data_IF_214290197263
#
_entry.id   IF_214290197263
#
_cell.length_a   1.000
_cell.length_b   1.000
_cell.length_c   1.000
_cell.angle_alpha   90.00
_cell.angle_beta   90.00
_cell.angle_gamma   90.00
#
_symmetry.space_group_name_H-M   'P 1'
#
loop_
_entity.id
_entity.type
_entity.pdbx_description
1 polymer ?
#
# COMPACT_ATOMS: atom_id res chain seq x y z
N UNK A 1 -23.17 -19.40 4.56
CA UNK A 1 -22.07 -19.29 3.80
C UNK A 1 -20.93 -18.57 4.82
N UNK A 2 -19.85 -18.90 4.88
CA UNK A 2 -18.68 -18.47 6.24
C UNK A 2 -17.56 -17.48 5.32
N UNK A 3 -17.24 -16.46 5.62
CA UNK A 3 -16.01 -15.81 5.46
C UNK A 3 -14.65 -16.94 5.70
N UNK A 4 -14.17 -17.49 5.04
CA UNK A 4 -12.39 -18.21 5.54
C UNK A 4 -11.46 -17.12 5.21
N UNK A 5 -10.99 -16.69 6.21
CA UNK A 5 -9.79 -15.39 5.93
C UNK A 5 -8.17 -15.81 5.96
N UNK A 6 -7.88 -15.38 5.23
CA UNK A 6 -6.04 -15.98 5.60
C UNK A 6 -4.94 -15.62 4.55
N UNK A 7 -4.06 -15.91 4.77
CA UNK A 7 -3.00 -15.35 3.77
C UNK A 7 -3.32 -16.10 2.59
N UNK A 8 -2.28 -15.47 1.46
CA UNK A 8 -3.16 -15.44 0.34
C UNK A 8 -3.01 -17.84 0.13
N UNK A 9 -1.42 -18.33 0.11
CA UNK A 9 -1.51 -19.87 0.44
C UNK A 9 -2.59 -20.12 1.05
N UNK A 10 -3.28 -20.05 1.81
CA UNK A 10 -4.07 -20.49 2.84
C UNK A 10 -5.40 -20.36 1.42
N UNK A 11 -5.95 -19.33 1.08
CA UNK A 11 -7.01 -18.84 -0.16
C UNK A 11 -6.77 -19.90 -1.35
N UNK A 12 -5.46 -19.70 -2.06
CA UNK A 12 -5.33 -20.63 -2.71
C UNK A 12 -5.77 -22.27 -2.44
N UNK A 13 -5.30 -22.54 -1.52
CA UNK A 13 -5.47 -24.39 -1.22
C UNK A 13 -7.21 -24.06 -0.37
N UNK A 14 -7.49 -23.39 -0.26
CA UNK A 14 -9.03 -23.57 -0.08
C UNK A 14 -9.77 -23.62 -1.76
N UNK A 15 -9.56 -23.11 -2.32
CA UNK A 15 -9.87 -22.72 -3.74
C UNK A 15 -9.65 -23.90 -4.90
N UNK A 16 -8.68 -24.46 -4.28
CA UNK A 16 -7.90 -25.98 -5.18
C UNK A 16 -8.93 -26.86 -4.67
N UNK A 17 -9.33 -26.76 -2.93
CA UNK A 17 -10.21 -28.17 -2.26
C UNK A 17 -11.23 -27.84 -2.96
N UNK A 18 -11.80 -26.90 -3.26
CA UNK A 18 -13.12 -26.95 -4.00
C UNK A 18 -13.32 -27.17 -5.08
N UNK A 19 -12.38 -26.92 -6.15
CA UNK A 19 -12.24 -27.75 -7.46
C UNK A 19 -12.01 -28.77 -7.20
N UNK A 20 -11.50 -29.74 -6.62
CA UNK A 20 -11.24 -31.23 -6.63
C UNK A 20 -12.32 -31.93 -5.58
N UNK A 21 -13.26 -31.35 -5.38
CA UNK A 21 -14.23 -31.51 -4.34
C UNK A 21 -15.73 -31.13 -5.01
N UNK A 22 -15.29 -30.76 -6.89
CA UNK A 22 -16.61 -29.91 -7.54
C UNK A 22 -17.68 -30.96 -7.80
N UNK A 23 -17.36 -32.46 -7.60
CA UNK A 23 -18.46 -33.89 -8.22
C UNK A 23 -18.90 -34.50 -6.87
N UNK A 24 -18.38 -33.71 -5.48
CA UNK A 24 -19.26 -34.24 -4.40
C UNK A 24 -20.85 -34.14 -3.93
N UNK A 25 -21.44 -34.77 -3.99
CA UNK A 25 -22.95 -34.85 -4.20
C UNK A 25 -23.45 -33.77 -3.26
N UNK A 26 -23.03 -33.46 -2.11
CA UNK A 26 -23.35 -32.53 -0.92
C UNK A 26 -23.03 -31.09 -1.09
N UNK A 27 -23.69 -29.82 -1.20
CA UNK A 27 -23.27 -28.86 -1.53
C UNK A 27 -21.74 -28.36 0.46
N UNK A 28 -22.45 -29.14 1.07
CA UNK A 28 -21.15 -29.27 2.33
C UNK A 28 -19.54 -30.20 1.84
N UNK A 29 -19.62 -31.00 1.45
CA UNK A 29 -18.95 -31.41 1.13
C UNK A 29 -18.23 -30.65 0.14
N UNK A 30 -18.54 -30.29 -0.77
CA UNK A 30 -18.46 -29.26 -2.01
C UNK A 30 -17.54 -28.33 -1.75
N UNK A 31 -17.49 -27.98 -0.31
CA UNK A 31 -17.43 -26.40 0.85
C UNK A 31 -17.74 -25.21 -0.21
N UNK A 32 -19.10 -25.11 -0.68
CA UNK A 32 -20.11 -24.39 -0.97
C UNK A 32 -19.81 -23.64 0.03
N UNK A 33 -19.91 -23.76 1.42
CA UNK A 33 -20.61 -22.84 2.41
C UNK A 33 -19.13 -21.75 2.50
N UNK A 34 -17.94 -22.36 2.55
CA UNK A 34 -16.89 -21.32 2.60
C UNK A 34 -16.23 -20.46 1.29
N UNK A 35 -16.46 -19.37 1.69
CA UNK A 35 -15.50 -18.14 1.00
C UNK A 35 -14.62 -17.77 1.53
N UNK A 36 -13.64 -17.89 0.62
CA UNK A 36 -12.00 -17.69 0.74
C UNK A 36 -11.64 -16.48 0.25
N UNK A 37 -11.20 -15.99 1.13
CA UNK A 37 -11.36 -14.27 1.28
C UNK A 37 -9.41 -14.41 1.45
N UNK A 38 -8.39 -13.59 0.89
CA UNK A 38 -7.17 -12.96 1.28
C UNK A 38 -7.47 -11.50 2.33
N UNK A 39 -6.97 -11.91 3.11
CA UNK A 39 -7.10 -10.74 4.63
C UNK A 39 -6.11 -9.64 3.64
N UNK A 40 -6.87 -8.45 4.14
CA UNK A 40 -6.36 -7.03 3.71
C UNK A 40 -5.30 -6.76 4.25
N UNK A 41 -5.12 -7.19 5.81
CA UNK A 41 -3.68 -6.98 6.63
C UNK A 41 -2.57 -7.49 5.83
N UNK A 42 -2.49 -8.51 4.50
CA UNK A 42 -1.73 -9.27 3.88
C UNK A 42 -1.15 -8.29 2.76
N UNK A 43 -2.18 -7.50 2.41
CA UNK A 43 -2.06 -6.60 1.59
C UNK A 43 -1.14 -5.15 1.68
N UNK A 44 -2.11 -4.87 2.76
CA UNK A 44 -0.75 -3.64 3.55
C UNK A 44 0.10 -4.26 3.92
N UNK A 45 0.47 -5.15 4.55
CA UNK A 45 2.02 -5.39 4.84
C UNK A 45 2.89 -5.92 3.41
N UNK A 46 2.46 -6.16 2.70
CA UNK A 46 3.09 -6.56 1.05
C UNK A 46 2.85 -5.00 0.32
N UNK A 47 2.44 -4.28 0.24
CA UNK A 47 2.46 -2.84 0.39
C UNK A 47 3.88 -2.12 0.59
N UNK A 48 3.94 -2.27 2.09
CA UNK A 48 5.20 -2.20 2.96
C UNK A 48 6.14 -2.37 2.74
N UNK A 49 6.02 -4.07 2.46
CA UNK A 49 7.86 -3.96 1.57
C UNK A 49 8.17 -3.53 0.26
N UNK A 50 7.44 -3.47 -0.74
CA UNK A 50 7.64 -2.52 -2.09
C UNK A 50 8.08 -1.29 -1.69
N UNK A 51 7.36 -0.85 -0.68
CA UNK A 51 7.44 0.69 -0.39
C UNK A 51 9.15 0.85 -0.06
N UNK A 52 9.17 0.06 1.35
CA UNK A 52 10.88 0.38 1.65
C UNK A 52 11.57 -0.35 0.03
N UNK A 53 11.29 -1.48 -0.34
CA UNK A 53 12.01 -1.67 -1.97
C UNK A 53 12.46 -0.82 -2.69
N UNK A 54 11.02 0.00 -2.68
CA UNK A 54 11.53 0.84 -3.71
C UNK A 54 11.79 2.15 -3.74
N UNK A 55 11.70 2.59 -2.39
CA UNK A 55 12.81 4.16 -2.22
C UNK A 55 13.81 3.69 -0.95
N UNK A 56 14.28 2.30 -0.92
CA UNK A 56 15.62 2.42 -0.21
C UNK A 56 16.58 2.89 -0.77
N UNK A 57 16.76 3.22 -2.06
CA UNK A 57 18.13 3.68 -2.14
C UNK A 57 19.41 3.43 -1.67
N UNK A 58 20.67 4.36 -1.52
CA UNK A 58 21.52 4.17 -1.11
C UNK A 58 21.86 5.15 0.01
N UNK A 59 22.85 4.66 1.22
CA UNK A 59 23.20 5.65 2.37
C UNK A 59 24.00 7.24 1.88
N UNK A 60 24.47 6.52 0.76
CA UNK A 60 24.68 7.80 0.34
C UNK A 60 24.44 8.89 -0.43
N UNK A 61 22.97 8.05 -0.72
CA UNK A 61 21.98 8.98 -1.47
C UNK A 61 20.71 10.15 -0.49
N UNK A 62 21.21 11.24 -1.32
CA UNK A 62 20.10 12.29 0.18
C UNK A 62 19.03 12.03 0.42
N UNK A 63 18.68 11.65 1.11
CA UNK A 63 16.94 11.68 1.37
C UNK A 63 16.34 10.13 0.75
N UNK A 64 17.06 8.96 0.62
CA UNK A 64 16.61 7.46 0.88
C UNK A 64 16.04 7.01 2.03
N UNK A 65 15.35 5.87 1.97
CA UNK A 65 15.30 5.69 2.90
C UNK A 65 16.67 5.07 3.94
N UNK A 66 17.57 4.51 3.14
CA UNK A 66 18.53 3.68 3.93
C UNK A 66 19.32 4.09 4.21
N UNK A 67 19.62 5.91 3.95
CA UNK A 67 19.77 6.88 4.83
C UNK A 67 19.19 7.27 6.18
N UNK A 68 17.96 7.72 6.03
CA UNK A 68 16.97 7.94 7.03
C UNK A 68 17.60 6.93 7.55
N UNK A 69 16.70 5.61 7.42
CA UNK A 69 16.89 4.40 8.52
C UNK A 69 18.48 4.27 9.15
N UNK A 70 19.35 4.83 8.92
CA UNK A 70 20.94 5.13 9.20
C UNK A 70 20.90 5.99 10.30
N UNK A 71 20.67 6.53 9.71
CA UNK A 71 20.23 8.01 10.80
C UNK A 71 19.43 7.88 11.91
N UNK A 72 18.71 7.10 11.66
CA UNK A 72 17.64 6.78 12.89
C UNK A 72 17.81 5.64 13.69
N UNK A 73 18.58 4.91 13.46
CA UNK A 73 19.41 4.01 13.76
C UNK A 73 18.42 2.14 13.37
N UNK A 74 17.48 2.58 12.15
CA UNK A 74 16.50 1.61 12.36
C UNK A 74 16.80 0.41 10.71
N UNK A 75 17.84 0.14 11.03
CA UNK A 75 18.22 -0.66 9.77
C UNK A 75 18.07 -1.83 9.20
N UNK A 76 17.27 -2.58 10.37
CA UNK A 76 16.58 -3.87 10.27
C UNK A 76 15.77 -4.45 9.11
N UNK A 77 15.22 -2.77 8.62
CA UNK A 77 13.70 -3.05 7.83
C UNK A 77 14.53 -3.62 5.94
N UNK A 78 15.53 -3.70 6.16
CA UNK A 78 16.05 -3.63 4.58
C UNK A 78 16.87 -5.43 5.09
N UNK A 79 16.52 -6.29 5.61
CA UNK A 79 16.37 -8.25 5.94
C UNK A 79 15.49 -8.62 4.85
N UNK A 80 15.50 -9.81 4.63
CA UNK A 80 15.11 -10.35 3.46
C UNK A 80 13.35 -10.89 4.20
N UNK A 81 13.28 -11.24 5.21
CA UNK A 81 12.12 -10.79 6.05
C UNK A 81 12.38 -9.92 6.96
N UNK A 82 12.15 -8.59 6.64
CA UNK A 82 11.71 -7.34 7.54
C UNK A 82 10.57 -7.72 8.84
N UNK A 83 10.49 -7.37 9.71
CA UNK A 83 9.72 -7.17 10.69
C UNK A 83 8.31 -5.63 9.97
N UNK A 84 7.12 -6.30 10.04
CA UNK A 84 6.31 -5.49 9.59
C UNK A 84 6.05 -4.24 10.62
N UNK A 85 6.05 -4.29 12.13
CA UNK A 85 5.93 -3.34 12.88
C UNK A 85 7.08 -2.26 12.39
N UNK A 86 8.77 -2.65 12.36
CA UNK A 86 10.05 -2.58 12.12
C UNK A 86 9.53 -1.20 10.65
N UNK A 87 8.94 -1.46 9.54
CA UNK A 87 8.89 -1.06 8.32
C UNK A 87 7.55 0.01 8.59
N UNK A 88 6.68 -0.13 8.55
CA UNK A 88 5.10 0.78 9.18
C UNK A 88 5.87 1.81 9.97
N UNK A 89 6.51 1.52 11.05
CA UNK A 89 7.19 2.38 12.09
C UNK A 89 7.92 3.54 10.99
N UNK A 90 8.60 3.17 10.67
CA UNK A 90 9.98 3.72 9.77
C UNK A 90 9.41 4.27 8.06
N UNK A 91 8.29 3.71 8.03
CA UNK A 91 7.32 4.33 6.66
C UNK A 91 6.91 5.65 6.79
N UNK A 92 6.11 5.64 8.05
CA UNK A 92 5.10 6.66 8.87
C UNK A 92 5.62 7.84 9.20
N UNK A 93 6.87 7.20 10.20
CA UNK A 93 7.85 8.27 10.56
C UNK A 93 8.19 9.15 9.45
N UNK A 94 9.10 8.64 8.42
CA UNK A 94 9.39 9.54 7.19
C UNK A 94 8.26 10.32 6.42
N UNK A 95 7.58 9.54 6.21
CA UNK A 95 6.01 10.00 5.55
C UNK A 95 6.07 11.57 6.77
N UNK A 96 5.66 11.64 7.71
CA UNK A 96 5.36 12.46 8.88
C UNK A 96 6.21 13.40 8.28
N UNK A 97 7.91 13.29 8.51
CA UNK A 97 8.58 14.48 8.75
C UNK A 97 8.64 14.72 6.99
N UNK A 98 8.31 13.89 6.16
CA UNK A 98 8.63 14.86 4.78
C UNK A 98 7.61 15.59 4.60
N UNK A 99 6.23 15.34 4.71
CA UNK A 99 5.11 16.60 5.01
C UNK A 99 5.33 17.70 6.00
N UNK A 100 5.73 17.25 7.01
CA UNK A 100 6.16 18.51 7.77
C UNK A 100 7.14 19.24 7.29
N UNK A 101 8.45 19.01 6.55
CA UNK A 101 9.56 19.45 5.56
C UNK A 101 8.98 20.30 4.42
N UNK A 102 7.54 19.61 3.38
CA UNK A 102 7.21 20.40 2.66
C UNK A 102 6.27 21.30 2.84
N UNK A 103 5.70 21.08 4.42
CA UNK A 103 4.90 22.01 5.25
C UNK A 103 5.87 23.29 5.02
N UNK A 104 6.82 23.23 5.57
CA UNK A 104 8.27 24.61 6.01
C UNK A 104 8.45 25.19 4.84
N UNK A 105 8.93 24.46 4.02
CA UNK A 105 9.19 25.40 2.27
C UNK A 105 7.94 26.05 1.81
N UNK A 106 6.60 25.55 2.24
CA UNK A 106 5.53 26.23 1.62
C UNK A 106 5.19 27.29 1.91
N UNK A 107 5.75 27.75 3.83
CA UNK A 107 4.94 29.01 4.26
C UNK A 107 3.93 28.74 4.85
N UNK A 108 3.33 28.05 4.76
CA UNK A 108 2.14 28.01 5.42
C UNK A 108 2.13 28.01 6.75
N UNK A 109 2.45 29.38 7.08
CA UNK A 109 2.13 29.72 8.30
C UNK A 109 0.80 30.33 9.03
N UNK A 110 -0.20 30.39 7.90
CA UNK A 110 -1.83 30.58 8.04
C UNK A 110 -2.58 29.52 7.83
N UNK A 111 -2.65 28.23 8.61
CA UNK A 111 -4.10 27.41 8.58
C UNK A 111 -4.50 27.67 9.92
N UNK A 112 -5.64 28.35 10.22
CA UNK A 112 -6.59 28.60 11.30
C UNK A 112 -7.10 26.66 11.60
N UNK A 113 -7.34 25.75 10.56
CA UNK A 113 -8.11 24.57 11.08
C UNK A 113 -7.62 23.19 10.02
N UNK A 114 -8.15 22.05 10.42
CA UNK A 114 -7.41 20.76 9.96
C UNK A 114 -8.49 20.43 8.97
N UNK A 115 -9.31 21.17 8.41
CA UNK A 115 -10.21 21.06 6.86
C UNK A 115 -9.35 21.91 5.82
N UNK A 116 -8.86 23.28 6.12
CA UNK A 116 -8.29 24.37 5.73
C UNK A 116 -6.80 22.98 5.22
N UNK A 117 -6.26 23.08 6.18
CA UNK A 117 -5.14 22.41 6.35
C UNK A 117 -5.13 21.01 5.08
N UNK A 118 -6.10 20.56 5.37
CA UNK A 118 -5.76 19.15 4.48
C UNK A 118 -6.49 19.66 2.62
N UNK A 119 -7.11 20.81 2.67
CA UNK A 119 -7.24 21.15 1.46
C UNK A 119 -6.07 21.94 1.05
N UNK A 120 -5.19 22.20 1.83
CA UNK A 120 -3.80 23.05 0.76
C UNK A 120 -2.95 21.84 0.92
N UNK A 121 -2.95 21.14 1.75
CA UNK A 121 -1.57 19.48 1.69
C UNK A 121 -2.17 19.27 0.28
N UNK A 122 -3.64 18.75 0.44
CA UNK A 122 -4.03 18.47 -1.19
C UNK A 122 -3.92 18.81 -2.31
N UNK A 123 -3.55 19.87 -2.30
CA UNK A 123 -3.82 21.07 -3.35
C UNK A 123 -2.28 21.28 -4.10
N UNK A 124 -1.30 21.04 -2.80
CA UNK A 124 0.23 21.47 -2.94
C UNK A 124 1.12 20.10 -3.62
N UNK A 125 0.35 19.02 -2.72
CA UNK A 125 0.78 17.60 -3.29
C UNK A 125 0.34 17.09 -4.62
N UNK A 126 -0.86 17.98 -5.03
CA UNK A 126 -1.32 17.61 -6.44
C UNK A 126 -0.36 18.76 -7.43
N UNK A 127 -0.33 19.80 -7.45
CA UNK A 127 0.59 20.81 -7.78
C UNK A 127 2.07 20.20 -7.94
N UNK A 128 2.58 19.79 -6.92
CA UNK A 128 4.20 19.15 -7.30
C UNK A 128 3.98 17.52 -7.81
N UNK A 129 3.05 17.11 -7.66
CA UNK A 129 2.98 16.03 -8.82
C UNK A 129 2.71 16.45 -10.26
N UNK A 130 1.83 17.30 -10.55
CA UNK A 130 1.56 17.77 -11.83
C UNK A 130 2.10 18.35 -12.56
N UNK A 131 3.71 19.76 -11.63
CA UNK A 131 4.78 19.78 -12.26
C UNK A 131 5.47 19.03 -12.73
N UNK A 132 5.80 17.85 -12.14
CA UNK A 132 6.64 16.72 -12.06
C UNK A 132 6.62 15.54 -13.50
N UNK A 133 4.98 15.37 -13.88
CA UNK A 133 4.60 14.81 -14.75
C UNK A 133 4.70 15.69 -15.82
N UNK A 134 4.87 16.43 -15.78
CA UNK A 134 4.94 17.64 -17.38
C UNK A 134 6.62 17.97 -17.28
N UNK A 135 7.57 17.37 -16.67
CA UNK A 135 9.32 17.04 -16.75
C UNK A 135 9.37 16.04 -17.90
N UNK A 136 9.16 16.19 -19.23
CA UNK A 136 10.30 15.98 -19.91
C UNK A 136 11.51 15.34 -19.77
N UNK A 137 12.57 15.60 -18.71
CA UNK A 137 13.54 15.07 -18.63
C UNK A 137 13.55 13.92 -17.17
N UNK A 138 13.98 12.90 -17.15
CA UNK A 138 14.34 12.05 -15.99
C UNK A 138 15.44 12.40 -15.13
N UNK A 139 14.76 13.32 -14.27
CA UNK A 139 15.87 14.08 -13.82
C UNK A 139 15.89 13.37 -11.93
N UNK A 140 17.10 12.74 -11.40
CA UNK A 140 16.62 12.01 -10.09
C UNK A 140 17.16 12.68 -9.24
N UNK A 141 16.33 13.54 -8.82
CA UNK A 141 16.25 14.95 -7.98
C UNK A 141 15.97 14.20 -6.45
N UNK A 142 16.69 14.57 -5.07
CA UNK A 142 16.22 13.79 -4.59
C UNK A 142 14.36 14.61 -3.72
N UNK A 143 14.38 15.41 -4.23
CA UNK A 143 13.14 16.05 -4.06
C UNK A 143 11.92 15.04 -5.18
N UNK A 144 12.42 14.67 -6.30
CA UNK A 144 11.40 13.67 -7.03
C UNK A 144 10.88 12.89 -6.22
N UNK A 145 11.80 12.26 -5.72
CA UNK A 145 11.93 10.50 -4.89
C UNK A 145 11.17 11.11 -3.89
N UNK A 146 11.06 11.73 -3.42
CA UNK A 146 10.56 12.50 -1.90
C UNK A 146 9.20 12.48 -2.38
N UNK A 147 8.80 13.18 -3.55
CA UNK A 147 6.89 13.39 -4.15
C UNK A 147 6.53 12.29 -3.70
N UNK A 148 6.89 11.14 -4.95
CA UNK A 148 6.72 10.04 -5.17
C UNK A 148 6.11 8.90 -4.21
N UNK A 149 7.42 9.37 -3.11
CA UNK A 149 7.26 8.23 -1.69
C UNK A 149 5.86 9.45 -1.00
N UNK A 150 5.52 10.20 -1.12
CA UNK A 150 4.83 10.92 -0.41
C UNK A 150 3.13 10.35 -1.16
N UNK A 151 3.31 10.49 -2.27
CA UNK A 151 2.20 9.83 -3.54
C UNK A 151 1.65 8.34 -2.71
N UNK A 152 2.95 7.73 -2.82
CA UNK A 152 2.99 6.00 -2.81
C UNK A 152 2.46 6.03 -0.90
N UNK A 153 2.82 6.44 0.01
CA UNK A 153 2.58 6.59 1.20
C UNK A 153 0.75 7.29 1.77
N UNK A 154 0.60 7.83 1.03
CA UNK A 154 -0.96 8.28 0.62
C UNK A 154 -1.36 7.21 0.90
N UNK A 155 -1.20 6.60 -0.26
CA UNK A 155 -2.39 5.47 -0.57
C UNK A 155 -1.98 4.07 0.83
N UNK A 156 -0.64 3.90 1.05
CA UNK A 156 -0.53 3.69 2.25
C UNK A 156 -1.42 3.45 3.88
N UNK A 157 -1.60 5.25 3.59
CA UNK A 157 -2.34 5.72 4.75
C UNK A 157 -4.00 5.49 5.05
N UNK A 158 -4.16 5.69 3.53
CA UNK A 158 -5.53 5.29 2.40
C UNK A 158 -6.06 4.26 3.21
N UNK A 159 -5.44 3.34 2.50
CA UNK A 159 -5.44 2.08 3.33
C UNK A 159 -5.61 1.66 4.52
N UNK A 160 -4.51 1.74 5.35
CA UNK A 160 -4.37 1.22 6.61
C UNK A 160 -5.81 2.46 7.23
N UNK A 161 -6.02 3.05 7.07
CA UNK A 161 -7.08 3.93 7.44
C UNK A 161 -8.50 3.28 7.43
N UNK A 162 -8.52 3.21 5.81
CA UNK A 162 -9.83 2.17 5.83
C UNK A 162 -9.99 0.86 5.96
N UNK A 163 -9.12 0.21 6.07
CA UNK A 163 -9.15 -1.65 7.28
C UNK A 163 -9.39 -0.93 8.49
N UNK A 164 -8.51 -0.17 9.33
CA UNK A 164 -9.05 0.45 11.16
C UNK A 164 -10.24 0.32 10.93
N UNK A 165 -11.31 1.18 9.96
CA UNK A 165 -12.58 1.99 10.08
C UNK A 165 -13.56 0.85 9.56
N UNK A 166 -12.66 -0.08 9.08
CA UNK A 166 -13.91 -0.91 8.20
C UNK A 166 -14.84 -0.31 6.96
N UNK A 167 -14.20 0.68 6.28
CA UNK A 167 -14.65 1.41 5.17
C UNK A 167 -14.22 0.89 3.88
N UNK A 168 -15.29 -0.46 3.58
CA UNK A 168 -15.40 -1.04 2.12
C UNK A 168 -15.20 0.22 0.55
N UNK A 169 -15.93 1.05 0.92
CA UNK A 169 -15.59 1.48 -0.48
C UNK A 169 -14.98 2.60 -0.62
N UNK A 170 -14.02 2.53 0.54
CA UNK A 170 -12.46 3.42 0.39
C UNK A 170 -11.35 2.40 0.11
N UNK A 171 -11.62 1.10 0.88
CA UNK A 171 -10.89 0.04 0.62
C UNK A 171 -10.89 -0.59 -0.46
N UNK A 172 -12.00 -0.88 -1.25
CA UNK A 172 -12.50 -1.18 -2.64
C UNK A 172 -11.31 -0.38 -3.82
N UNK A 173 -11.54 1.06 -3.63
CA UNK A 173 -10.91 2.27 -4.52
C UNK A 173 -9.54 2.32 -4.11
N UNK A 174 -8.75 1.74 -3.03
CA UNK A 174 -7.60 1.65 -2.82
C UNK A 174 -6.79 -0.11 -3.43
N UNK A 175 -7.57 -1.01 -3.10
CA UNK A 175 -7.20 -2.40 -4.06
C UNK A 175 -7.48 -2.15 -5.43
N UNK A 176 -7.77 -1.11 -6.27
CA UNK A 176 -7.59 -0.82 -7.69
C UNK A 176 -6.60 -0.58 -8.22
N UNK A 177 -5.57 0.24 -7.39
CA UNK A 177 -4.41 1.21 -6.64
C UNK A 177 -3.07 0.15 -7.00
N UNK A 178 -3.59 -0.67 -5.60
CA UNK A 178 -2.70 -1.89 -5.23
C UNK A 178 -2.53 -2.88 -6.40
N UNK A 179 -3.54 -3.40 -6.99
CA UNK A 179 -3.75 -4.29 -8.37
C UNK A 179 -2.75 -3.92 -9.26
N UNK A 180 -2.46 -2.61 -9.32
CA UNK A 180 -1.20 -2.06 -10.32
C UNK A 180 0.10 -2.72 -9.76
N UNK A 181 0.33 -1.72 -8.59
CA UNK A 181 1.40 -1.71 -7.76
C UNK A 181 2.34 -3.01 -7.95
N UNK A 182 1.14 -3.88 -7.34
CA UNK A 182 1.64 -5.77 -7.25
C UNK A 182 1.93 -6.15 -8.16
N UNK A 183 1.75 -5.81 -9.45
CA UNK A 183 1.93 -6.29 -10.57
C UNK A 183 3.05 -5.83 -10.73
N UNK A 184 3.80 -4.73 -10.95
CA UNK A 184 4.46 -3.66 -11.31
C UNK A 184 5.49 -4.22 -10.00
N UNK A 185 5.22 -4.40 -8.58
CA UNK A 185 6.25 -4.66 -7.99
C UNK A 185 6.39 -6.19 -7.48
N UNK A 186 6.61 -6.89 -8.34
CA UNK A 186 7.23 -8.24 -8.82
C UNK A 186 6.90 -9.21 -7.52
N UNK A 187 4.93 -9.22 -7.53
CA UNK A 187 4.32 -9.93 -6.86
C UNK A 187 2.84 -10.24 -7.08
N UNK A 188 3.11 -10.94 -8.27
CA UNK A 188 2.45 -10.80 -9.71
C UNK A 188 0.84 -11.86 -9.30
N UNK A 189 1.34 -13.01 -8.13
CA UNK A 189 0.47 -13.70 -7.33
C UNK A 189 -0.92 -12.83 -6.38
N UNK A 190 -0.60 -11.76 -6.02
CA UNK A 190 -1.06 -10.84 -5.40
C UNK A 190 -1.90 -10.09 -6.11
N UNK A 191 -1.37 -9.68 -7.24
CA UNK A 191 -2.10 -8.79 -8.29
C UNK A 191 -3.22 -9.37 -8.92
N UNK A 192 -3.27 -10.81 -9.09
CA UNK A 192 -4.03 -11.62 -9.52
C UNK A 192 -5.15 -11.79 -8.87
N UNK A 193 -4.22 -11.84 -7.28
CA UNK A 193 -5.81 -12.52 -6.19
C UNK A 193 -6.35 -11.08 -5.86
N UNK A 194 -6.05 -9.85 -6.72
CA UNK A 194 -6.74 -8.47 -5.73
C UNK A 194 -8.10 -8.09 -7.59
N UNK A 195 -7.30 -8.70 -8.43
CA UNK A 195 -8.08 -9.35 -9.77
C UNK A 195 -9.23 -9.77 -9.80
N UNK A 196 -8.59 -10.82 -9.31
CA UNK A 196 -10.39 -11.93 -8.86
C UNK A 196 -11.08 -11.15 -7.77
N UNK A 197 -10.66 -10.90 -6.73
CA UNK A 197 -11.48 -10.54 -5.39
C UNK A 197 -12.16 -9.16 -5.87
N UNK A 198 -11.53 -8.26 -7.32
CA UNK A 198 -12.48 -7.11 -7.64
C UNK A 198 -13.44 -7.94 -8.49
N UNK A 199 -12.96 -8.45 -9.64
CA UNK A 199 -14.12 -9.01 -10.09
C UNK A 199 -15.81 -9.65 -9.09
N UNK A 200 -15.08 -10.50 -7.97
CA UNK A 200 -15.90 -11.08 -7.44
C UNK A 200 -17.41 -10.35 -6.42
N UNK A 201 -16.63 -8.96 -5.83
CA UNK A 201 -17.13 -7.93 -5.38
C UNK A 201 -18.01 -7.01 -6.81
N UNK A 202 -17.69 -6.88 -8.08
CA UNK A 202 -18.42 -6.17 -8.90
C UNK A 202 -19.15 -6.82 -9.58
N UNK A 203 -18.99 -7.97 -9.62
CA UNK A 203 -19.93 -8.97 -10.88
C UNK A 203 -20.52 -10.45 -10.44
N UNK A 204 -20.30 -11.05 -9.53
CA UNK A 204 -20.56 -11.88 -8.59
C UNK A 204 -21.25 -12.07 -7.43
N UNK A 205 -20.66 -11.46 -6.32
CA UNK A 205 -21.24 -11.18 -5.43
C UNK A 205 -22.28 -10.09 -4.95
#
# INVERSE_FOLDING_TARGET
MVVVAGDLATVKKLRGLKGLRSDERSSYHRLDWALPVAQLFHMQMLLAKILVHNYRGSVNEQGSLEQLATMLQRRRVFSDNPDFHAMDELLRHVFTATVLRLWEMSNLNTCSNNAEFSNIVNEKVMEIIDRDLNMSNVDHTPSRNAILFVRDMLLYMELSSAIKIGDIGRIEKALKWLTIIFHAGFTPHYAQELMHFRCCLNYIW
#
